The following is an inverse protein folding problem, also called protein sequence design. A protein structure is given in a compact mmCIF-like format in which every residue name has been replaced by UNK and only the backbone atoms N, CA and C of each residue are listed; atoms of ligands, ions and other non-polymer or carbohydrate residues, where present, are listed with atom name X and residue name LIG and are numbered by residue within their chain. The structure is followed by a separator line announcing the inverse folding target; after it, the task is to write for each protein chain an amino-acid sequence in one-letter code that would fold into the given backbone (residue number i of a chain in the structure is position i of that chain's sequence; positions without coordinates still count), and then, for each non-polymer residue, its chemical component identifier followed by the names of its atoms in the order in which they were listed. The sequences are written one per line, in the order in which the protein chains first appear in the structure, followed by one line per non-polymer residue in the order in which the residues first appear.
data_IF_322084984199
#
_entry.id   IF_322084984199
#
_cell.length_a   1.000
_cell.length_b   1.000
_cell.length_c   1.000
_cell.angle_alpha   90.00
_cell.angle_beta   90.00
_cell.angle_gamma   90.00
#
_symmetry.space_group_name_H-M   'P 1'
#
loop_
_entity.id
_entity.type
_entity.pdbx_description
1 polymer ?
#
# COMPACT_ATOMS: atom_id res chain seq x y z
N UNK A 1 -6.14 5.64 14.92
CA UNK A 1 -7.59 5.75 13.56
C UNK A 1 -8.80 5.50 13.65
N UNK A 2 -9.63 6.19 13.71
CA UNK A 2 -11.22 5.89 13.90
C UNK A 2 -11.59 7.46 13.55
N UNK A 3 -12.87 7.47 13.18
CA UNK A 3 -13.75 6.20 12.08
C UNK A 3 -13.24 5.93 10.76
N UNK A 4 -13.45 4.78 10.12
CA UNK A 4 -13.11 4.68 8.45
C UNK A 4 -14.46 5.25 7.93
N UNK A 5 -14.44 6.21 7.03
CA UNK A 5 -14.89 6.84 6.14
C UNK A 5 -14.86 6.49 4.98
N UNK A 6 -15.45 6.96 3.64
CA UNK A 6 -16.16 6.98 2.55
C UNK A 6 -16.00 5.47 2.01
N UNK A 7 -16.47 4.33 2.64
CA UNK A 7 -16.67 2.77 2.11
C UNK A 7 -17.92 3.43 0.63
N UNK A 8 -18.78 3.98 0.79
CA UNK A 8 -19.57 4.47 -0.49
C UNK A 8 -19.18 4.66 -1.84
N UNK A 9 -17.55 5.76 -1.26
CA UNK A 9 -16.87 5.92 -2.66
C UNK A 9 -16.06 5.24 -3.47
N UNK A 10 -15.84 4.14 -2.56
CA UNK A 10 -15.41 2.72 -3.08
C UNK A 10 -15.97 2.04 -4.60
N UNK A 11 -15.46 2.53 -5.88
CA UNK A 11 -15.61 2.09 -7.10
C UNK A 11 -16.65 0.90 -6.58
N UNK A 12 -17.84 0.57 -7.19
CA UNK A 12 -18.34 -0.64 -7.44
C UNK A 12 -17.97 -1.54 -8.28
N UNK A 13 -17.36 -1.56 -9.10
CA UNK A 13 -16.39 -2.80 -9.87
C UNK A 13 -15.44 -3.65 -8.65
N UNK A 14 -14.78 -2.90 -7.62
CA UNK A 14 -13.88 -3.43 -6.67
C UNK A 14 -14.98 -4.58 -5.73
N UNK A 15 -15.81 -4.14 -5.78
CA UNK A 15 -17.00 -5.50 -4.34
C UNK A 15 -17.18 -6.41 -5.79
N UNK A 16 -17.55 -6.15 -6.85
CA UNK A 16 -17.81 -7.14 -7.52
C UNK A 16 -16.75 -8.25 -8.52
N UNK A 17 -15.10 -8.12 -7.65
CA UNK A 17 -14.45 -8.60 -8.55
C UNK A 17 -14.60 -10.44 -8.13
N UNK A 18 -13.93 -11.39 -8.31
CA UNK A 18 -13.63 -12.58 -7.40
C UNK A 18 -12.41 -12.32 -6.88
N UNK A 19 -11.92 -12.34 -5.54
CA UNK A 19 -10.86 -12.79 -4.72
C UNK A 19 -9.63 -14.12 -5.69
N UNK A 20 -8.83 -13.82 -6.37
CA UNK A 20 -7.98 -15.07 -6.42
C UNK A 20 -7.34 -15.46 -5.58
N UNK A 21 -7.22 -15.39 -4.41
CA UNK A 21 -6.54 -16.06 -3.12
C UNK A 21 -7.97 -16.76 -2.51
N UNK A 22 -9.41 -15.92 -2.20
CA UNK A 22 -9.93 -17.31 -1.44
C UNK A 22 -11.20 -18.01 -2.43
N UNK A 23 -11.24 -17.14 -3.62
CA UNK A 23 -12.23 -17.58 -4.27
C UNK A 23 -13.73 -17.05 -4.07
N UNK A 24 -13.85 -16.22 -3.55
CA UNK A 24 -15.04 -15.93 -3.02
C UNK A 24 -15.37 -14.18 -3.55
N UNK A 25 -16.95 -14.09 -4.06
CA UNK A 25 -17.49 -12.90 -4.43
C UNK A 25 -17.87 -12.29 -2.97
N UNK A 26 -17.43 -11.06 -2.65
CA UNK A 26 -17.96 -10.49 -1.48
C UNK A 26 -16.86 -9.83 -0.28
N UNK A 27 -17.46 -8.76 -0.24
CA UNK A 27 -15.54 -7.33 0.28
C UNK A 27 -15.20 -6.85 -1.35
N UNK A 28 -14.37 -5.76 -0.88
CA UNK A 28 -14.21 -4.99 -1.86
C UNK A 28 -12.32 -5.52 -2.14
N UNK A 29 -12.22 -5.60 -3.40
CA UNK A 29 -10.91 -6.28 -4.18
C UNK A 29 -10.13 -5.20 -3.80
N UNK A 30 -8.68 -4.68 -3.67
CA UNK A 30 -8.27 -4.13 -4.44
C UNK A 30 -6.94 -5.39 -5.65
N UNK A 31 -5.92 -4.74 -6.60
CA UNK A 31 -5.46 -5.15 -7.47
C UNK A 31 -3.69 -4.70 -7.40
N UNK A 32 -3.23 -6.14 -7.26
CA UNK A 32 -1.61 -6.42 -7.30
C UNK A 32 -1.49 -4.76 -8.45
N UNK A 33 -0.39 -4.40 -7.98
CA UNK A 33 0.55 -3.16 -8.48
C UNK A 33 1.06 -3.45 -9.52
N UNK A 34 1.25 -4.51 -9.98
CA UNK A 34 2.51 -4.77 -11.21
C UNK A 34 0.97 -5.52 -12.20
N UNK A 35 0.78 -7.54 -11.84
CA UNK A 35 -0.67 -7.88 -12.79
C UNK A 35 -1.48 -7.49 -12.99
N UNK A 36 -2.06 -6.61 -11.87
CA UNK A 36 -3.38 -6.28 -11.54
C UNK A 36 -4.44 -7.27 -10.96
N UNK A 37 -3.70 -8.54 -10.87
CA UNK A 37 -4.29 -10.02 -9.76
C UNK A 37 -5.48 -9.21 -9.23
N UNK A 38 -6.86 -9.75 -9.01
CA UNK A 38 -7.81 -8.84 -7.84
C UNK A 38 -7.59 -9.91 -6.72
N UNK A 39 -7.74 -9.47 -5.32
CA UNK A 39 -7.95 -9.68 -4.22
C UNK A 39 -8.28 -9.08 -3.18
N UNK A 40 -8.63 -9.57 -2.04
CA UNK A 40 -9.15 -8.70 -0.88
C UNK A 40 -7.70 -8.68 -0.07
N UNK A 41 -7.84 -7.42 0.76
CA UNK A 41 -6.49 -7.06 1.41
C UNK A 41 -6.70 -7.44 2.22
N UNK A 42 -7.39 -8.21 3.63
CA UNK A 42 -6.53 -9.39 3.98
C UNK A 42 -6.41 -10.50 3.36
N UNK A 43 -7.05 -10.68 2.56
CA UNK A 43 -6.02 -12.25 1.81
C UNK A 43 -5.07 -12.13 1.19
N UNK A 44 -4.83 -10.84 1.15
CA UNK A 44 -2.86 -10.45 0.76
C UNK A 44 -2.58 -10.66 1.95
N UNK A 45 -2.37 -9.94 3.21
CA UNK A 45 -1.60 -10.03 4.06
C UNK A 45 -1.59 -11.33 4.61
N UNK A 46 -2.74 -12.29 4.32
CA UNK A 46 -2.80 -13.41 5.24
C UNK A 46 -1.76 -14.64 4.73
N UNK A 47 -1.96 -14.38 2.99
CA UNK A 47 -1.08 -14.86 2.30
C UNK A 47 0.54 -14.54 1.85
N UNK A 48 0.65 -13.28 2.75
CA UNK A 48 2.19 -12.53 2.82
C UNK A 48 2.29 -12.38 1.22
N UNK A 49 1.32 -11.78 0.20
CA UNK A 49 1.78 -10.74 -0.40
C UNK A 49 3.04 -9.27 0.15
N UNK A 50 3.35 -8.78 -0.42
CA UNK A 50 3.99 -7.59 -0.02
C UNK A 50 3.16 -6.34 0.08
N UNK A 51 3.03 -5.78 1.01
CA UNK A 51 2.05 -4.13 1.54
C UNK A 51 3.37 -3.55 1.84
N UNK A 52 3.23 -2.56 0.92
CA UNK A 52 4.10 -1.06 1.49
C UNK A 52 3.52 0.27 0.94
N UNK A 53 4.41 1.25 0.77
CA UNK A 53 4.63 2.49 0.35
C UNK A 53 5.72 2.43 -1.13
N UNK A 54 5.00 3.49 -1.98
CA UNK A 54 6.02 3.82 -2.74
C UNK A 54 6.29 6.05 -2.45
N UNK A 55 7.53 6.25 -2.40
CA UNK A 55 7.13 7.44 -2.47
C UNK A 55 7.25 8.40 -3.43
N UNK A 56 6.53 9.31 -4.01
CA UNK A 56 5.95 10.34 -4.89
C UNK A 56 6.67 11.55 -4.49
N UNK A 57 7.59 11.83 -5.12
CA UNK A 57 8.59 13.15 -4.82
C UNK A 57 8.12 14.38 -5.98
N UNK A 58 7.11 15.25 -5.45
CA UNK A 58 6.76 16.41 -5.33
C UNK A 58 7.84 17.51 -6.05
N UNK A 59 7.67 17.21 -7.60
CA UNK A 59 9.26 18.03 -7.94
C UNK A 59 8.83 19.95 -6.96
N UNK A 60 10.17 20.07 -7.06
CA UNK A 60 9.95 21.48 -6.63
C UNK A 60 9.57 22.44 -7.25
N UNK A 61 8.94 23.34 -7.09
CA UNK A 61 8.12 24.01 -7.17
C UNK A 61 8.35 25.42 -6.39
N UNK A 62 8.19 26.82 -6.62
CA UNK A 62 8.39 28.13 -6.34
C UNK A 62 7.15 27.85 -5.30
N UNK A 63 6.25 27.68 -5.89
CA UNK A 63 4.92 27.66 -5.18
C UNK A 63 4.41 26.42 -3.89
N UNK A 64 5.01 25.60 -3.69
CA UNK A 64 4.67 23.85 -3.21
C UNK A 64 5.95 24.18 -2.28
N UNK A 65 5.41 24.07 -0.85
CA UNK A 65 5.69 24.32 0.69
C UNK A 65 6.42 22.43 0.50
N UNK A 66 7.51 21.88 0.44
CA UNK A 66 7.67 21.20 0.70
C UNK A 66 8.19 20.60 2.23
N UNK A 67 7.37 19.53 3.18
CA UNK A 67 7.73 19.63 4.38
C UNK A 67 8.54 18.64 4.47
N UNK A 68 9.50 18.74 4.77
CA UNK A 68 10.77 17.53 4.93
C UNK A 68 10.15 16.39 5.68
N UNK A 69 9.87 15.22 5.19
CA UNK A 69 9.81 13.96 5.95
C UNK A 69 10.37 13.98 6.90
N UNK A 70 10.24 14.25 8.50
CA UNK A 70 10.66 14.33 9.38
C UNK A 70 11.13 12.76 10.06
N UNK A 71 10.77 11.92 9.25
CA UNK A 71 10.19 10.07 10.21
C UNK A 71 11.41 9.26 8.77
N UNK A 72 11.54 9.96 7.89
CA UNK A 72 12.32 8.80 6.43
C UNK A 72 13.35 9.87 5.52
N UNK A 73 14.49 8.48 5.47
CA UNK A 73 15.70 8.72 4.59
C UNK A 73 15.20 9.26 3.04
N UNK A 74 14.05 9.49 2.64
CA UNK A 74 13.41 9.11 1.78
C UNK A 74 13.18 11.44 1.00
N UNK A 75 13.42 11.98 1.99
CA UNK A 75 12.76 12.84 1.41
C UNK A 75 11.37 13.26 1.81
N UNK A 76 11.16 14.44 1.80
CA UNK A 76 9.07 15.18 1.41
C UNK A 76 8.84 14.36 0.27
N UNK A 77 7.33 14.23 0.02
CA UNK A 77 6.39 13.71 -0.76
C UNK A 77 5.50 13.02 -0.15
N UNK A 78 4.58 12.07 -1.44
CA UNK A 78 3.30 11.92 -1.31
C UNK A 78 3.65 9.74 -1.30
N UNK A 79 2.98 9.71 -0.12
CA UNK A 79 3.30 7.52 0.31
C UNK A 79 2.22 7.23 -0.40
N UNK A 80 2.34 6.42 -1.54
CA UNK A 80 1.34 6.32 -2.55
C UNK A 80 1.45 4.13 -1.90
N UNK A 81 0.07 4.26 -1.36
CA UNK A 81 -0.29 2.54 -0.77
C UNK A 81 0.28 1.53 -1.67
N UNK A 82 0.58 0.40 -2.04
CA UNK A 82 0.92 -0.53 -3.18
C UNK A 82 0.46 -1.66 -2.63
N UNK A 83 0.73 -3.31 -3.58
CA UNK A 83 0.47 -4.28 -3.29
C UNK A 83 0.60 -5.36 -4.06
N UNK A 84 1.43 -6.20 -3.92
CA UNK A 84 2.37 -7.02 -4.90
C UNK A 84 1.55 -8.65 -4.08
N UNK A 85 1.57 -8.93 -5.06
CA UNK A 85 1.52 -10.91 -4.97
C UNK A 85 2.28 -11.60 -4.85
N UNK A 86 2.67 -12.76 -4.40
CA UNK A 86 3.90 -13.36 -3.97
C UNK A 86 5.39 -13.76 -5.60
N UNK A 87 4.60 -13.31 -6.94
CA UNK A 87 4.65 -13.65 -8.02
C UNK A 87 5.86 -12.58 -8.70
N UNK A 88 5.57 -11.62 -8.09
CA UNK A 88 6.56 -10.12 -8.37
C UNK A 88 7.66 -9.53 -7.67
N UNK A 89 8.87 -10.14 -7.79
CA UNK A 89 10.22 -9.77 -7.51
C UNK A 89 10.10 -8.28 -7.22
N UNK A 90 10.48 -7.76 -5.94
CA UNK A 90 10.52 -6.22 -5.84
C UNK A 90 12.27 -5.66 -5.01
N UNK A 91 13.30 -6.74 -5.56
CA UNK A 91 14.67 -5.93 -5.59
C UNK A 91 14.83 -5.04 -5.97
N UNK A 92 15.33 -4.14 -5.91
CA UNK A 92 16.15 -2.86 -6.22
C UNK A 92 14.69 -1.32 -6.08
N UNK A 93 14.05 -1.78 -5.70
CA UNK A 93 12.17 -1.27 -5.86
C UNK A 93 12.30 -0.24 -4.10
N UNK A 94 12.65 0.90 -4.05
CA UNK A 94 12.16 1.56 -3.10
C UNK A 94 11.11 1.19 -1.93
N UNK A 95 10.72 0.45 -1.84
CA UNK A 95 9.50 0.37 -1.16
C UNK A 95 9.76 0.45 0.59
N UNK A 96 8.89 0.91 0.82
CA UNK A 96 8.72 1.30 2.52
C UNK A 96 7.62 0.22 2.71
N UNK A 97 7.84 -0.68 3.57
CA UNK A 97 7.57 -2.00 4.30
C UNK A 97 6.53 -1.58 5.36
N UNK A 98 5.74 -1.56 4.83
CA UNK A 98 4.35 -1.51 6.65
C UNK A 98 4.79 -1.74 7.45
N UNK A 99 5.67 -3.24 7.36
CA UNK A 99 6.19 -3.46 8.97
C UNK A 99 7.38 -2.99 9.29
N UNK A 100 8.33 -1.74 8.77
CA UNK A 100 9.42 -1.80 9.06
C UNK A 100 9.05 -0.64 10.63
N UNK A 101 9.34 -1.05 11.54
CA UNK A 101 9.36 0.06 12.98
C UNK A 101 10.90 -0.22 13.49
N UNK A 102 12.44 0.08 13.37
CA UNK A 102 13.05 0.40 13.77
C UNK A 102 13.00 1.73 14.99
N UNK A 103 12.74 1.49 16.11
CA UNK A 103 12.53 2.39 17.01
C UNK A 103 13.95 2.13 17.80
N UNK A 104 14.86 3.11 18.43
CA UNK A 104 15.82 3.27 19.49
C UNK A 104 14.41 2.58 20.72
N UNK A 105 13.01 2.07 20.78
CA UNK A 105 12.67 1.64 21.78
C UNK A 105 11.63 0.30 21.13
N UNK A 106 12.39 -0.87 21.05
CA UNK A 106 11.37 -1.75 21.42
C UNK A 106 10.34 -2.66 20.46
N UNK A 107 11.26 -3.41 19.35
CA UNK A 107 10.85 -4.47 18.58
C UNK A 107 9.70 -4.33 17.70
N UNK A 108 9.50 -4.99 16.16
CA UNK A 108 8.79 -6.03 15.55
C UNK A 108 9.81 -6.78 14.64
N UNK A 109 9.95 -7.97 14.59
CA UNK A 109 10.64 -9.22 14.08
C UNK A 109 9.95 -9.05 12.37
#
# INVERSE_FOLDING_TARGET
MQPVECIGAVNLMRWKQLCSFCNVYGGACIACSDCKRPFHVSCAQDRGAKIGFEMQQVKASRNVVTVPAACFEVGGGYMVPQVWCREHDLTGRRVLSLREMDRESGKVR
#
